data_IF_553922071570
#
_entry.id   IF_553922071570
#
_cell.length_a   1.000
_cell.length_b   1.000
_cell.length_c   1.000
_cell.angle_alpha   90.00
_cell.angle_beta   90.00
_cell.angle_gamma   90.00
#
_symmetry.space_group_name_H-M   'P 1'
#
loop_
_entity.id
_entity.type
_entity.pdbx_description
1 polymer ?
#
# COMPACT_ATOMS: atom_id res chain seq x y z
N UNK A 1 66.22 4.70 26.77
CA UNK A 1 66.34 5.74 25.12
C UNK A 1 65.03 5.36 24.48
N UNK A 2 63.97 6.61 24.98
CA UNK A 2 62.67 6.70 24.06
C UNK A 2 63.15 7.06 22.66
N UNK A 3 62.45 6.13 21.59
CA UNK A 3 62.92 6.44 20.21
C UNK A 3 61.85 6.90 19.86
N UNK A 4 62.52 8.13 19.66
CA UNK A 4 61.65 9.52 18.91
C UNK A 4 61.86 8.86 17.59
N UNK A 5 61.07 8.12 17.21
CA UNK A 5 59.93 8.11 15.52
C UNK A 5 60.12 9.44 15.20
N UNK A 6 60.94 10.08 14.96
CA UNK A 6 61.04 11.14 13.71
C UNK A 6 60.21 10.62 12.44
N UNK A 7 59.06 11.28 12.60
CA UNK A 7 58.06 11.32 11.45
C UNK A 7 59.09 12.26 10.44
N UNK A 8 58.79 11.70 9.47
CA UNK A 8 59.87 11.65 8.19
C UNK A 8 59.13 13.52 7.75
N UNK A 9 59.69 14.32 6.80
CA UNK A 9 59.77 15.54 6.95
C UNK A 9 58.94 15.94 6.38
N UNK A 10 58.02 16.97 5.97
CA UNK A 10 57.16 17.87 5.27
C UNK A 10 56.50 17.48 4.23
N UNK A 11 55.89 16.17 4.71
CA UNK A 11 54.35 15.40 4.28
C UNK A 11 53.30 15.28 5.30
N UNK A 12 53.90 16.38 6.53
CA UNK A 12 53.04 16.16 7.81
C UNK A 12 51.89 17.02 7.91
N UNK A 13 51.57 17.91 6.82
CA UNK A 13 50.20 18.64 7.19
C UNK A 13 48.65 18.11 6.83
N UNK A 14 49.04 17.31 5.47
CA UNK A 14 48.14 16.06 4.85
C UNK A 14 47.96 14.88 5.53
N UNK A 15 48.81 14.47 6.36
CA UNK A 15 48.75 13.16 6.81
C UNK A 15 47.98 13.37 7.68
N UNK A 16 48.48 14.56 8.43
CA UNK A 16 47.48 15.02 10.22
C UNK A 16 45.84 15.52 9.86
N UNK A 17 45.87 15.83 8.60
CA UNK A 17 44.31 16.14 7.88
C UNK A 17 43.54 14.94 8.05
N UNK A 18 43.93 14.11 7.19
CA UNK A 18 43.74 12.65 6.96
C UNK A 18 43.61 11.97 8.27
N UNK A 19 45.00 11.57 9.39
CA UNK A 19 44.13 10.76 10.01
C UNK A 19 43.17 12.06 11.03
N UNK A 20 43.78 13.14 11.31
CA UNK A 20 41.73 13.78 12.30
C UNK A 20 40.59 13.46 11.12
N UNK A 21 40.11 13.48 10.10
CA UNK A 21 39.06 13.11 9.05
C UNK A 21 38.95 11.48 9.79
N UNK A 22 40.03 10.68 9.01
CA UNK A 22 39.92 9.16 9.44
C UNK A 22 39.15 8.96 11.09
N UNK A 23 39.47 9.82 12.03
CA UNK A 23 39.53 9.58 13.47
C UNK A 23 37.99 9.77 13.52
N UNK A 24 37.36 11.10 13.09
CA UNK A 24 36.08 11.59 12.87
C UNK A 24 35.23 10.53 12.59
N UNK A 25 35.73 10.64 11.33
CA UNK A 25 34.74 9.31 10.22
C UNK A 25 34.48 7.45 11.25
N UNK A 26 35.56 7.07 12.07
CA UNK A 26 35.74 6.16 12.54
C UNK A 26 35.00 6.50 13.96
N UNK A 27 34.50 7.42 14.62
CA UNK A 27 34.03 7.59 16.02
C UNK A 27 35.50 7.76 17.41
N UNK A 28 36.51 7.62 16.97
CA UNK A 28 37.79 7.88 17.60
C UNK A 28 37.93 8.84 18.48
N UNK A 29 37.44 9.20 19.57
CA UNK A 29 37.55 10.50 20.25
C UNK A 29 38.70 10.23 20.99
N UNK A 30 39.56 8.96 21.38
CA UNK A 30 40.94 9.06 21.56
C UNK A 30 41.98 9.69 20.93
N UNK A 31 41.91 9.23 19.54
CA UNK A 31 42.84 9.73 18.76
C UNK A 31 42.69 11.04 18.16
N UNK A 32 41.31 11.55 18.41
CA UNK A 32 41.30 12.84 18.09
C UNK A 32 41.64 13.74 19.42
N UNK A 33 41.46 13.48 20.63
CA UNK A 33 41.85 14.32 21.47
C UNK A 33 43.73 14.54 21.57
N UNK A 34 44.28 12.80 20.92
CA UNK A 34 45.71 13.12 21.06
C UNK A 34 45.89 13.83 19.63
N UNK A 35 45.59 13.90 18.89
CA UNK A 35 45.63 14.85 18.01
C UNK A 35 45.04 16.27 18.00
N UNK A 36 44.34 16.61 18.35
CA UNK A 36 43.79 17.56 18.55
C UNK A 36 44.76 18.74 18.58
N UNK A 37 45.66 18.92 19.75
CA UNK A 37 47.40 19.94 19.92
C UNK A 37 47.95 20.42 18.44
N UNK A 38 48.10 19.35 17.90
CA UNK A 38 48.91 19.66 16.69
C UNK A 38 47.76 20.12 15.19
N UNK A 39 46.58 19.71 15.43
CA UNK A 39 45.49 20.19 14.40
C UNK A 39 45.36 21.27 14.99
N UNK A 40 44.94 22.30 16.12
CA UNK A 40 44.74 23.31 16.16
C UNK A 40 45.92 24.35 16.21
N UNK A 41 47.40 23.94 15.95
CA UNK A 41 48.40 24.77 15.81
C UNK A 41 48.20 25.84 14.49
N UNK A 42 47.79 24.99 13.52
CA UNK A 42 46.97 25.59 12.29
C UNK A 42 45.72 26.00 11.97
N UNK A 43 45.01 27.22 12.62
CA UNK A 43 43.65 27.48 12.55
C UNK A 43 42.53 27.09 11.40
N UNK A 44 43.49 27.24 10.26
CA UNK A 44 43.04 27.15 8.60
C UNK A 44 42.48 25.49 8.58
N UNK A 45 43.03 24.24 9.20
CA UNK A 45 43.06 23.32 9.59
C UNK A 45 41.75 22.76 9.56
N UNK A 46 41.09 23.48 10.30
CA UNK A 46 39.87 23.27 10.60
C UNK A 46 39.12 23.37 9.19
N UNK A 47 39.12 24.54 8.79
CA UNK A 47 38.15 25.01 7.19
C UNK A 47 38.58 24.15 5.95
N UNK A 48 40.30 23.70 6.15
CA UNK A 48 40.87 22.34 4.71
C UNK A 48 40.58 21.53 5.35
N UNK A 49 40.19 20.84 6.51
CA UNK A 49 40.21 19.63 6.59
C UNK A 49 38.73 18.96 6.45
N UNK A 50 38.43 18.51 4.45
CA UNK A 50 37.44 18.31 3.90
C UNK A 50 37.37 16.83 3.67
N UNK A 51 36.63 15.95 3.17
CA UNK A 51 36.23 14.71 2.26
C UNK A 51 36.35 15.48 0.47
N UNK A 52 36.63 14.51 0.11
CA UNK A 52 36.38 14.70 -1.82
C UNK A 52 35.01 15.23 -2.22
N UNK A 53 33.80 15.61 -1.07
CA UNK A 53 32.39 15.75 -1.54
C UNK A 53 32.85 17.46 -0.86
N UNK A 54 33.97 17.42 -0.30
CA UNK A 54 33.42 19.21 0.68
C UNK A 54 32.98 19.33 1.94
N UNK A 55 33.14 17.42 2.33
CA UNK A 55 32.11 17.53 3.79
C UNK A 55 33.02 18.63 5.12
N UNK A 56 32.62 19.21 5.93
CA UNK A 56 33.43 19.45 6.88
C UNK A 56 33.78 18.52 8.21
N UNK A 57 34.40 18.42 8.95
CA UNK A 57 34.18 17.81 10.11
C UNK A 57 33.08 17.46 10.38
N UNK A 58 32.29 18.89 10.28
CA UNK A 58 31.35 18.64 11.50
C UNK A 58 30.15 18.00 10.57
N UNK A 59 30.55 17.36 9.22
CA UNK A 59 29.23 16.56 8.64
C UNK A 59 29.40 15.64 8.57
N UNK A 60 31.36 15.34 8.54
CA UNK A 60 31.86 13.84 9.47
C UNK A 60 31.20 13.39 10.54
N UNK A 61 31.43 14.46 11.45
CA UNK A 61 30.83 13.77 12.48
C UNK A 61 29.46 13.27 12.83
N UNK A 62 28.71 13.63 11.77
CA UNK A 62 27.40 13.08 12.37
C UNK A 62 26.79 11.54 12.59
N UNK A 63 25.81 11.12 12.79
CA UNK A 63 25.75 9.91 13.29
C UNK A 63 24.33 9.61 14.31
N UNK A 64 24.19 8.71 14.79
CA UNK A 64 22.81 8.63 15.74
C UNK A 64 23.25 8.93 17.26
N UNK A 65 24.61 9.41 17.56
CA UNK A 65 24.77 10.00 18.63
C UNK A 65 25.41 11.52 18.19
N UNK A 66 25.63 12.15 18.99
CA UNK A 66 25.98 13.45 19.23
C UNK A 66 27.61 13.66 19.85
N UNK A 67 27.82 12.35 20.46
CA UNK A 67 29.55 12.59 20.71
C UNK A 67 30.54 13.34 19.87
N UNK A 68 30.62 12.59 18.92
CA UNK A 68 31.46 13.43 18.04
C UNK A 68 31.20 14.71 17.42
N UNK A 69 30.16 14.86 17.07
CA UNK A 69 29.51 16.10 16.61
C UNK A 69 29.81 16.88 17.46
N UNK A 70 29.43 17.31 18.94
CA UNK A 70 30.08 17.68 20.11
C UNK A 70 31.29 17.98 20.39
N UNK A 71 31.90 17.11 20.08
CA UNK A 71 33.72 17.29 20.43
C UNK A 71 34.07 17.81 19.36
N UNK A 72 33.89 17.38 18.22
CA UNK A 72 34.25 18.45 16.74
C UNK A 72 33.91 20.16 16.94
N UNK A 73 32.47 20.57 17.24
CA UNK A 73 31.90 22.05 17.30
C UNK A 73 32.85 22.39 18.47
N UNK A 74 32.59 22.22 19.86
CA UNK A 74 33.17 22.37 21.08
C UNK A 74 35.04 22.51 20.81
N UNK A 75 35.43 21.29 20.45
CA UNK A 75 36.84 21.25 20.79
C UNK A 75 37.52 21.43 19.57
N UNK A 76 37.32 21.06 18.66
CA UNK A 76 37.99 21.77 17.30
C UNK A 76 37.40 23.07 16.44
N UNK A 77 36.26 23.49 17.32
CA UNK A 77 35.67 25.06 16.89
C UNK A 77 35.29 24.85 15.19
N UNK A 78 34.23 23.47 15.16
CA UNK A 78 33.79 23.01 13.83
C UNK A 78 33.11 24.23 13.65
N UNK A 79 32.91 24.54 12.55
CA UNK A 79 31.69 25.69 11.56
C UNK A 79 30.22 24.64 11.63
N UNK A 80 29.34 24.43 12.30
CA UNK A 80 27.94 24.20 12.36
C UNK A 80 27.34 24.63 10.78
N UNK A 81 28.01 25.77 10.47
CA UNK A 81 27.36 26.82 9.05
C UNK A 81 27.92 26.49 7.99
N UNK A 82 28.87 25.72 7.77
CA UNK A 82 30.00 25.50 6.84
C UNK A 82 29.50 24.76 5.87
N UNK A 83 29.05 25.15 4.87
CA UNK A 83 28.81 24.38 3.55
C UNK A 83 29.27 23.02 2.54
N UNK A 84 28.83 21.91 2.31
CA UNK A 84 30.04 21.47 1.30
C UNK A 84 29.75 21.27 -0.19
N UNK A 85 30.55 20.79 -1.02
CA UNK A 85 30.18 21.27 -2.28
C UNK A 85 28.90 21.12 -3.21
N UNK A 86 28.04 20.78 -2.40
CA UNK A 86 26.69 20.62 -2.86
C UNK A 86 26.08 21.79 -2.42
N UNK A 87 26.11 22.69 -1.64
CA UNK A 87 25.64 23.69 -0.80
C UNK A 87 25.06 23.55 0.83
N UNK A 88 25.31 21.67 0.80
CA UNK A 88 24.31 21.85 2.21
C UNK A 88 25.63 22.01 3.09
N UNK A 89 24.39 22.05 4.26
CA UNK A 89 25.09 22.80 5.54
C UNK A 89 25.09 21.05 6.35
N UNK A 90 25.92 20.73 7.41
CA UNK A 90 25.60 20.07 8.49
C UNK A 90 23.90 19.65 8.95
N UNK A 91 23.85 20.74 9.13
CA UNK A 91 21.99 20.31 9.32
C UNK A 91 21.34 19.95 8.16
N UNK A 92 21.47 20.06 6.93
CA UNK A 92 20.95 19.23 5.60
C UNK A 92 21.48 17.52 5.63
N UNK A 93 22.69 17.53 6.16
CA UNK A 93 22.95 16.46 5.81
C UNK A 93 22.49 15.21 7.13
N UNK A 94 21.71 16.56 8.67
CA UNK A 94 21.64 15.33 9.62
C UNK A 94 20.03 14.89 9.02
N UNK A 95 19.52 15.86 8.97
CA UNK A 95 17.80 15.84 8.39
C UNK A 95 17.28 14.58 7.00
N UNK A 96 18.90 14.66 6.57
CA UNK A 96 18.81 13.66 5.40
C UNK A 96 18.81 12.41 5.50
N UNK A 97 19.21 12.39 6.99
CA UNK A 97 19.49 10.67 7.39
C UNK A 97 19.01 10.38 8.65
N UNK A 98 18.16 11.38 8.69
CA UNK A 98 16.89 11.32 9.87
C UNK A 98 17.50 11.08 11.80
N UNK A 99 18.88 12.09 11.63
CA UNK A 99 19.44 11.94 12.85
C UNK A 99 19.06 13.04 13.54
N UNK A 100 18.24 12.65 14.68
CA UNK A 100 17.04 13.58 14.98
C UNK A 100 17.87 14.50 16.73
N UNK A 101 18.88 13.49 17.18
CA UNK A 101 19.87 13.94 18.31
C UNK A 101 20.98 15.22 17.79
N UNK A 102 21.33 14.89 16.53
CA UNK A 102 22.32 15.85 15.80
C UNK A 102 21.55 16.82 15.38
N UNK A 103 20.21 16.84 14.54
CA UNK A 103 19.33 17.63 14.82
C UNK A 103 19.11 18.86 15.36
N UNK A 104 18.92 18.47 16.79
CA UNK A 104 18.56 19.09 17.64
C UNK A 104 19.92 19.76 17.93
N UNK A 105 20.89 19.17 18.29
CA UNK A 105 22.46 19.78 18.79
C UNK A 105 22.88 20.67 17.99
N UNK A 106 22.60 20.70 16.81
CA UNK A 106 23.42 21.15 15.74
C UNK A 106 22.63 22.63 15.74
N UNK A 107 21.03 23.04 16.30
CA UNK A 107 20.06 23.56 16.36
C UNK A 107 20.80 24.61 17.57
N UNK A 108 20.95 23.63 18.39
CA UNK A 108 21.32 24.44 19.85
C UNK A 108 23.24 25.34 20.03
N UNK A 109 23.47 24.92 18.61
CA UNK A 109 25.22 25.48 18.47
C UNK A 109 24.89 26.26 17.35
N UNK A 110 23.48 26.91 16.73
CA UNK A 110 23.44 27.79 16.25
C UNK A 110 23.44 27.42 14.54
N UNK A 111 23.02 26.50 14.01
CA UNK A 111 22.51 25.85 13.07
C UNK A 111 21.60 26.64 11.80
N UNK A 112 21.57 27.17 11.39
CA UNK A 112 20.61 28.18 10.17
C UNK A 112 19.78 27.37 9.21
N UNK A 113 18.68 27.38 10.38
CA UNK A 113 17.50 27.13 9.88
C UNK A 113 17.19 27.31 8.23
N UNK A 114 17.36 28.57 7.70
CA UNK A 114 17.33 29.21 6.41
C UNK A 114 18.29 28.75 5.19
N UNK A 115 18.86 28.50 5.72
CA UNK A 115 20.24 27.80 4.39
C UNK A 115 19.94 27.57 3.52
N UNK A 116 20.15 27.44 2.31
CA UNK A 116 19.39 27.28 0.98
C UNK A 116 20.96 25.99 0.33
N UNK A 117 21.23 24.93 0.00
CA UNK A 117 21.44 24.31 -0.58
C UNK A 117 21.55 24.37 -2.07
N UNK A 118 22.44 23.87 -2.57
CA UNK A 118 22.88 24.08 -4.23
C UNK A 118 21.54 23.62 -5.02
N UNK A 119 20.53 22.90 -4.66
CA UNK A 119 19.45 22.72 -5.09
C UNK A 119 18.08 23.35 -4.89
N UNK A 120 18.66 24.41 -3.97
CA UNK A 120 17.59 26.01 -3.58
C UNK A 120 16.43 25.29 -2.36
N UNK A 121 17.08 24.35 -2.14
CA UNK A 121 16.05 23.68 -0.82
C UNK A 121 16.92 23.66 0.93
N UNK A 122 15.85 24.20 2.01
CA UNK A 122 16.33 23.88 3.21
C UNK A 122 16.44 22.64 3.95
N UNK A 123 17.11 23.12 4.94
CA UNK A 123 17.10 21.59 5.45
C UNK A 123 15.25 20.95 5.87
N UNK A 124 14.57 22.27 6.23
CA UNK A 124 13.19 21.79 6.69
C UNK A 124 12.60 20.57 4.80
N UNK A 125 12.86 21.55 3.67
CA UNK A 125 12.20 21.02 2.19
C UNK A 125 13.21 19.97 2.36
N UNK A 126 14.38 19.55 2.93
CA UNK A 126 15.17 18.59 2.96
C UNK A 126 14.69 17.15 3.80
N UNK A 127 14.34 17.61 4.76
CA UNK A 127 13.76 16.80 5.68
C UNK A 127 12.33 15.61 5.07
N UNK A 128 11.09 16.93 4.63
CA UNK A 128 10.30 16.32 4.01
C UNK A 128 10.51 15.63 2.40
N UNK A 129 11.38 16.06 2.02
CA UNK A 129 11.84 14.94 0.94
C UNK A 129 12.15 13.70 0.90
N UNK A 130 13.22 13.52 2.57
CA UNK A 130 13.50 11.64 2.83
C UNK A 130 13.00 11.14 3.32
N UNK A 131 11.45 12.18 4.16
CA UNK A 131 10.73 10.83 4.88
C UNK A 131 10.90 11.24 6.76
N UNK A 132 11.57 12.76 6.92
CA UNK A 132 12.16 12.71 8.05
C UNK A 132 11.41 13.49 8.68
N UNK A 133 10.27 12.85 9.38
CA UNK A 133 9.32 13.69 10.32
C UNK A 133 9.97 13.86 11.52
N UNK A 134 10.56 13.09 12.38
CA UNK A 134 10.74 13.26 13.56
C UNK A 134 11.33 14.72 13.58
N UNK A 135 12.70 15.04 12.38
CA UNK A 135 13.92 16.18 12.27
C UNK A 135 12.70 17.00 12.14
N UNK A 136 11.38 17.10 11.24
CA UNK A 136 10.90 18.01 10.73
C UNK A 136 10.07 18.27 11.82
N UNK A 137 9.33 17.44 12.39
CA UNK A 137 9.08 17.86 14.07
C UNK A 137 9.99 19.08 14.81
N UNK A 138 10.94 18.42 15.31
CA UNK A 138 12.00 19.39 15.99
C UNK A 138 12.37 20.53 15.21
N UNK A 139 12.44 20.62 13.96
CA UNK A 139 12.79 22.26 13.17
C UNK A 139 11.33 22.97 13.58
N UNK A 140 10.41 22.36 13.21
CA UNK A 140 8.48 23.70 14.03
C UNK A 140 9.14 23.33 15.19
N UNK A 141 8.83 22.87 16.26
CA UNK A 141 9.82 23.54 17.69
C UNK A 141 10.25 24.63 18.06
N UNK A 142 11.33 24.28 17.39
CA UNK A 142 12.47 25.34 17.43
C UNK A 142 11.93 26.59 16.14
N UNK A 143 11.08 26.52 15.75
CA UNK A 143 10.66 27.67 14.80
C UNK A 143 9.90 28.94 15.79
N UNK A 144 10.53 29.85 16.17
CA UNK A 144 9.47 31.18 16.24
C UNK A 144 7.75 31.38 15.74
N UNK A 145 8.18 30.90 14.17
CA UNK A 145 6.97 30.95 13.48
C UNK A 145 6.40 29.26 13.16
N UNK A 146 5.85 28.24 13.87
CA UNK A 146 5.53 26.89 13.33
C UNK A 146 4.77 27.26 11.93
N UNK A 147 3.89 28.11 11.83
CA UNK A 147 3.05 27.57 10.97
C UNK A 147 3.78 28.60 9.05
N UNK A 148 4.46 29.71 9.42
CA UNK A 148 5.21 29.91 8.39
C UNK A 148 6.39 28.90 8.14
N UNK A 149 7.11 28.12 9.67
CA UNK A 149 8.22 27.15 8.72
C UNK A 149 7.57 26.10 7.78
N UNK A 150 6.15 25.70 8.20
CA UNK A 150 5.64 24.49 7.42
C UNK A 150 5.72 25.28 6.42
N UNK A 151 5.15 25.77 5.68
CA UNK A 151 4.69 26.55 4.68
C UNK A 151 6.36 27.49 3.94
N UNK A 152 7.40 27.33 4.70
CA UNK A 152 8.41 27.94 3.86
C UNK A 152 8.86 27.40 2.80
N UNK A 153 9.48 28.67 1.62
CA UNK A 153 9.37 28.42 -0.04
C UNK A 153 10.78 28.46 -0.28
N UNK A 154 11.31 27.70 -1.34
CA UNK A 154 12.56 27.88 -1.62
C UNK A 154 12.95 28.65 -2.58
N UNK A 155 14.17 28.70 -3.34
CA UNK A 155 14.17 29.81 -4.19
C UNK A 155 13.28 29.81 -5.70
N UNK A 156 13.06 28.39 -5.67
CA UNK A 156 11.85 27.61 -7.12
C UNK A 156 10.31 27.77 -6.39
N UNK A 157 10.34 28.76 -5.08
CA UNK A 157 8.89 29.17 -3.82
C UNK A 157 8.33 27.67 -4.38
N UNK A 158 9.22 26.39 -3.90
CA UNK A 158 8.33 25.18 -3.92
C UNK A 158 8.28 25.24 -2.68
N UNK A 159 6.97 24.62 -2.02
CA UNK A 159 6.96 24.31 -0.87
C UNK A 159 7.83 22.63 0.11
N UNK A 160 7.38 22.48 0.78
CA UNK A 160 7.89 21.31 1.48
C UNK A 160 6.86 20.40 1.14
N UNK A 161 5.74 20.52 0.87
CA UNK A 161 4.70 19.85 0.24
C UNK A 161 5.01 19.21 -1.36
N UNK A 162 5.79 20.37 -1.90
CA UNK A 162 5.82 19.71 -3.40
C UNK A 162 6.78 18.96 -3.17
N UNK A 163 7.71 18.88 -2.43
CA UNK A 163 8.83 17.88 -1.93
C UNK A 163 8.46 16.57 -1.84
N UNK A 164 7.41 16.17 -1.07
CA UNK A 164 7.25 15.07 -0.32
C UNK A 164 6.17 14.60 -1.54
N UNK A 165 5.49 15.54 -2.22
CA UNK A 165 4.50 15.17 -3.29
C UNK A 165 5.46 14.59 -4.69
N UNK A 166 6.44 15.27 -4.62
CA UNK A 166 7.58 14.75 -5.73
C UNK A 166 7.93 13.33 -5.67
N UNK A 167 8.19 12.93 -4.02
CA UNK A 167 8.84 12.27 -3.47
C UNK A 167 7.61 10.99 -3.94
N UNK A 168 6.16 10.68 -2.90
CA UNK A 168 5.12 10.18 -3.16
C UNK A 168 5.13 9.69 -1.72
N UNK A 169 5.52 10.91 -0.88
CA UNK A 169 5.44 9.82 0.58
C UNK A 169 4.30 10.45 1.39
N UNK A 170 3.31 9.72 1.48
CA UNK A 170 1.52 10.42 1.91
C UNK A 170 1.92 10.21 2.98
N UNK A 171 2.56 9.70 4.01
CA UNK A 171 3.01 10.07 5.29
C UNK A 171 3.21 11.51 5.88
N UNK A 172 4.11 11.69 4.93
CA UNK A 172 4.92 13.31 5.14
C UNK A 172 3.76 14.56 4.43
N UNK A 173 2.85 13.81 3.25
CA UNK A 173 2.30 14.62 2.64
C UNK A 173 0.87 14.95 3.98
N UNK A 174 0.33 14.27 4.87
CA UNK A 174 -0.23 14.18 5.44
C UNK A 174 0.19 14.69 6.54
N UNK A 175 1.29 14.90 6.92
CA UNK A 175 1.54 15.56 8.47
C UNK A 175 1.68 17.09 8.18
N UNK A 176 2.45 17.54 6.40
CA UNK A 176 2.50 18.40 6.69
C UNK A 176 0.80 19.16 6.57
N UNK A 177 -0.19 18.64 5.63
CA UNK A 177 -1.32 19.64 5.94
C UNK A 177 -2.43 19.34 7.21
N UNK A 178 -1.63 18.44 8.08
CA UNK A 178 -2.25 18.79 9.49
C UNK A 178 -1.39 19.74 10.06
N UNK A 179 -0.26 20.16 9.79
CA UNK A 179 0.47 21.27 10.11
C UNK A 179 -0.02 22.62 9.59
N UNK A 180 -0.67 22.48 8.71
CA UNK A 180 -1.49 23.76 8.14
C UNK A 180 -0.51 23.64 6.65
N UNK A 181 -0.07 23.17 5.99
CA UNK A 181 0.59 23.12 4.78
C UNK A 181 -0.44 24.00 3.85
N UNK A 182 0.07 24.93 2.97
CA UNK A 182 -1.37 25.43 1.66
C UNK A 182 -0.78 24.18 0.54
N UNK A 183 -2.03 23.46 0.82
CA UNK A 183 -2.07 22.87 -0.33
C UNK A 183 -1.93 22.80 -1.77
N UNK A 184 -2.50 24.30 -2.62
CA UNK A 184 -2.29 24.99 -3.82
C UNK A 184 -1.31 25.75 -3.73
N UNK A 185 -0.33 26.08 -2.90
CA UNK A 185 0.98 26.84 -2.84
C UNK A 185 1.59 26.54 -4.41
N UNK A 186 1.85 27.48 -5.25
CA UNK A 186 1.97 27.08 -6.19
C UNK A 186 3.92 27.81 -6.50
N UNK A 187 4.56 26.32 -7.62
CA UNK A 187 5.86 27.24 -7.17
C UNK A 187 6.08 28.23 -8.25
N UNK A 188 7.92 28.20 -8.77
CA UNK A 188 8.16 29.34 -10.03
C UNK A 188 7.15 29.55 -11.19
N UNK A 189 7.49 27.59 -11.49
CA UNK A 189 6.39 27.31 -13.03
C UNK A 189 4.95 27.31 -12.40
N UNK A 190 4.13 28.08 -11.48
CA UNK A 190 2.94 27.66 -11.14
C UNK A 190 2.42 26.04 -10.78
N UNK A 191 3.10 25.55 -10.46
CA UNK A 191 3.47 23.84 -10.29
C UNK A 191 2.76 23.57 -8.81
N UNK A 192 1.20 23.33 -8.61
CA UNK A 192 1.14 22.74 -7.21
C UNK A 192 1.37 21.47 -6.98
N UNK A 193 1.36 21.15 -5.51
CA UNK A 193 1.86 20.15 -5.32
C UNK A 193 1.04 18.93 -5.83
N UNK A 194 -0.07 18.80 -6.18
CA UNK A 194 -0.97 17.89 -6.96
C UNK A 194 -0.41 18.04 -8.21
N UNK A 195 -0.13 19.17 -9.04
CA UNK A 195 0.87 18.75 -9.76
C UNK A 195 1.53 18.03 -9.95
N UNK A 196 2.65 18.46 -9.21
CA UNK A 196 3.57 17.65 -8.98
C UNK A 196 3.36 15.98 -9.18
N UNK A 197 2.93 15.90 -7.91
CA UNK A 197 2.03 14.52 -7.50
C UNK A 197 2.10 13.56 -9.27
N UNK A 198 1.14 14.27 -9.89
CA UNK A 198 0.86 13.80 -11.12
C UNK A 198 2.03 13.63 -12.33
N UNK A 199 2.74 14.58 -12.15
CA UNK A 199 4.15 14.73 -12.89
C UNK A 199 4.98 13.86 -12.47
N UNK A 200 4.96 13.18 -11.17
CA UNK A 200 5.99 12.21 -11.09
C UNK A 200 5.14 10.96 -10.97
N UNK A 201 4.28 10.61 -11.31
CA UNK A 201 2.92 9.92 -11.58
C UNK A 201 2.99 9.02 -10.11
N UNK A 202 2.66 9.82 -8.45
CA UNK A 202 2.44 9.60 -7.47
C UNK A 202 0.72 9.07 -7.23
N UNK A 203 0.05 8.37 -7.24
CA UNK A 203 -1.39 7.76 -7.08
C UNK A 203 -1.63 8.29 -5.87
N UNK A 204 -1.04 7.73 -4.90
CA UNK A 204 -1.85 7.60 -3.69
C UNK A 204 -1.66 9.01 -3.02
N UNK A 205 -0.62 9.85 -3.43
CA UNK A 205 -0.86 11.31 -2.91
C UNK A 205 -1.30 11.83 -3.48
N UNK A 206 -1.67 11.47 -4.59
CA UNK A 206 -2.48 12.80 -5.72
C UNK A 206 -4.16 12.53 -4.87
N UNK A 207 -4.10 11.29 -4.69
CA UNK A 207 -5.93 10.58 -4.34
C UNK A 207 -5.70 11.25 -2.79
N UNK A 208 -4.64 11.54 -1.77
CA UNK A 208 -4.90 12.26 -0.35
C UNK A 208 -4.83 13.84 -0.81
N UNK A 209 -4.43 14.15 -2.26
CA UNK A 209 -4.09 15.95 -2.07
C UNK A 209 -5.56 16.42 -2.66
N UNK A 210 -6.07 15.72 -3.28
CA UNK A 210 -7.69 16.06 -4.17
C UNK A 210 -8.48 15.44 -2.81
N UNK A 211 -8.69 14.82 -1.63
CA UNK A 211 -9.22 14.41 -0.47
C UNK A 211 -9.18 15.77 0.27
N UNK A 212 -8.20 16.73 0.33
CA UNK A 212 -7.65 17.61 1.09
C UNK A 212 -8.00 18.76 0.23
N UNK A 213 -9.40 19.09 -1.14
CA UNK A 213 -9.24 19.78 -1.92
C UNK A 213 -8.21 20.68 -2.70
N UNK A 214 -7.91 19.93 -3.19
CA UNK A 214 -6.44 20.48 -3.74
C UNK A 214 -7.43 20.59 -5.26
N UNK A 215 -6.81 21.79 -5.88
CA UNK A 215 -7.60 22.38 -7.38
C UNK A 215 -6.99 21.49 -8.27
N UNK A 216 -7.24 20.35 -8.84
CA UNK A 216 -7.30 19.27 -9.78
C UNK A 216 -7.39 20.23 -11.17
N UNK A 217 -7.70 21.94 -11.37
CA UNK A 217 -8.02 22.26 -12.60
C UNK A 217 -6.39 23.48 -12.75
N UNK A 218 -5.83 23.09 -11.57
CA UNK A 218 -4.20 24.30 -11.70
C UNK A 218 -3.45 24.08 -12.59
N UNK A 219 -3.57 25.00 -13.80
CA UNK A 219 -2.28 24.73 -14.60
C UNK A 219 -1.29 25.70 -13.95
N UNK A 220 -0.05 24.49 -14.85
CA UNK A 220 1.01 25.39 -14.94
C UNK A 220 1.50 26.27 -15.71
N UNK A 221 2.84 26.93 -15.93
CA UNK A 221 3.54 27.97 -16.75
C UNK A 221 2.88 27.95 -18.23
N UNK A 222 3.07 26.64 -18.12
CA UNK A 222 3.25 25.82 -19.82
C UNK A 222 1.09 25.91 -20.29
N UNK A 223 0.19 26.01 -19.20
CA UNK A 223 -0.66 25.77 -19.23
C UNK A 223 -1.31 24.09 -19.11
N UNK A 224 -0.47 23.37 -19.13
CA UNK A 224 -0.87 22.16 -18.35
C UNK A 224 -1.24 21.61 -17.17
N UNK A 225 -2.39 21.44 -17.21
CA UNK A 225 -3.64 20.88 -16.00
C UNK A 225 -3.22 19.60 -15.51
N UNK A 226 -3.53 18.91 -14.72
CA UNK A 226 -3.33 17.37 -14.08
C UNK A 226 -3.84 16.25 -15.39
N UNK A 227 -4.30 16.51 -15.77
CA UNK A 227 -4.95 15.62 -17.03
C UNK A 227 -4.20 15.74 -18.02
N UNK A 228 -3.55 16.37 -18.52
CA UNK A 228 -2.57 16.76 -19.33
C UNK A 228 -1.28 15.52 -19.11
N UNK A 229 -0.74 15.99 -18.20
CA UNK A 229 0.46 14.98 -17.44
C UNK A 229 -0.16 13.48 -17.34
N UNK A 230 -1.20 13.44 -17.03
CA UNK A 230 -1.75 11.44 -17.29
C UNK A 230 -1.46 11.16 -18.41
N UNK A 231 -2.06 12.17 -19.81
CA UNK A 231 -2.34 11.67 -20.96
C UNK A 231 -0.80 11.34 -21.64
N UNK A 232 0.07 12.19 -21.23
CA UNK A 232 1.87 12.15 -21.53
C UNK A 232 2.58 10.64 -20.79
N UNK A 233 1.75 10.79 -19.84
CA UNK A 233 2.57 9.21 -18.54
C UNK A 233 1.30 8.02 -19.06
N UNK A 234 0.54 8.21 -19.94
CA UNK A 234 -0.66 6.85 -19.87
C UNK A 234 -1.06 6.55 -18.89
N UNK A 235 -1.23 7.39 -18.02
CA UNK A 235 -1.26 7.41 -15.91
C UNK A 235 -3.07 6.86 -16.14
N UNK A 236 -3.37 6.15 -16.33
CA UNK A 236 -4.94 5.42 -16.64
C UNK A 236 -5.59 6.13 -15.16
N UNK A 237 -5.15 5.07 -14.14
CA UNK A 237 -4.98 5.38 -12.41
C UNK A 237 -5.53 6.77 -11.88
N UNK A 238 -4.30 7.22 -12.15
CA UNK A 238 -4.48 8.84 -11.97
C UNK A 238 -5.74 9.74 -12.61
N UNK A 239 -6.17 9.43 -13.93
CA UNK A 239 -6.91 10.21 -14.09
C UNK A 239 -8.08 10.03 -13.97
N UNK A 240 -8.19 8.66 -13.55
CA UNK A 240 -9.74 8.26 -13.23
C UNK A 240 -10.01 8.90 -12.33
N UNK A 241 -8.60 8.84 -10.85
CA UNK A 241 -9.25 9.44 -9.89
C UNK A 241 -9.76 11.22 -9.69
N UNK A 242 -8.58 11.76 -10.81
CA UNK A 242 -9.01 13.05 -11.04
C UNK A 242 -10.54 13.22 -11.56
N UNK A 243 -10.43 12.50 -12.69
CA UNK A 243 -12.42 12.36 -13.27
C UNK A 243 -13.69 12.03 -11.95
N UNK A 244 -13.05 11.49 -11.22
CA UNK A 244 -13.93 10.92 -10.46
C UNK A 244 -14.40 11.61 -9.46
N UNK A 245 -13.36 12.83 -9.14
CA UNK A 245 -13.00 13.80 -8.04
C UNK A 245 -14.02 15.29 -9.10
N UNK A 246 -14.29 14.86 -10.58
CA UNK A 246 -14.87 16.01 -11.29
C UNK A 246 -13.35 17.34 -11.98
N UNK A 247 -12.51 16.85 -12.05
CA UNK A 247 -11.82 17.57 -13.15
C UNK A 247 -12.02 17.45 -14.31
N UNK A 248 -11.82 19.01 -15.02
CA UNK A 248 -12.11 19.22 -15.93
C UNK A 248 -11.33 18.96 -17.28
N UNK A 249 -11.63 17.89 -17.85
CA UNK A 249 -11.17 17.14 -18.85
C UNK A 249 -10.57 17.64 -20.48
N UNK A 250 -12.22 18.77 -21.04
CA UNK A 250 -12.28 19.18 -22.14
C UNK A 250 -11.41 20.47 -22.06
N UNK A 251 -9.85 20.39 -22.14
CA UNK A 251 -8.84 21.52 -21.76
C UNK A 251 -7.94 22.03 -22.80
N UNK A 252 -7.27 22.73 -23.41
CA UNK A 252 -6.72 22.65 -23.97
C UNK A 252 -5.35 23.49 -23.02
N UNK A 253 -3.56 23.62 -23.43
CA UNK A 253 -2.70 23.88 -23.30
C UNK A 253 -2.22 25.22 -23.59
N UNK A 254 -1.01 25.62 -23.61
CA UNK A 254 -0.76 26.95 -23.88
C UNK A 254 -0.24 26.51 -25.92
N UNK A 255 -0.17 25.41 -26.34
CA UNK A 255 -0.01 24.66 -27.42
C UNK A 255 -1.09 24.53 -28.38
N UNK A 256 -2.04 24.64 -27.47
CA UNK A 256 -3.77 24.66 -27.34
C UNK A 256 -4.01 22.94 -27.92
N UNK A 257 -2.98 22.32 -27.24
CA UNK A 257 -3.55 20.57 -26.74
C UNK A 257 -3.82 20.54 -25.77
N UNK A 258 -4.76 19.14 -26.28
CA UNK A 258 -5.97 19.00 -25.00
C UNK A 258 -5.30 17.86 -24.65
N UNK A 259 -6.04 17.08 -23.87
CA UNK A 259 -5.09 15.82 -23.52
C UNK A 259 -4.97 14.34 -24.37
N UNK A 260 -6.07 14.35 -25.38
CA UNK A 260 -6.20 13.70 -26.46
C UNK A 260 -4.66 13.59 -27.25
N UNK A 261 -4.45 15.07 -28.15
CA UNK A 261 -3.04 15.56 -27.82
C UNK A 261 -2.04 14.76 -28.06
N UNK A 262 -1.53 15.22 -26.03
CA UNK A 262 -0.73 15.21 -25.63
C UNK A 262 -0.44 12.99 -25.73
N UNK A 263 -1.71 12.25 -25.61
CA UNK A 263 -1.78 10.86 -25.56
C UNK A 263 -1.37 10.14 -27.17
N UNK A 264 -1.82 10.98 -27.54
CA UNK A 264 -1.66 10.52 -29.36
C UNK A 264 -0.02 11.34 -30.02
N UNK A 265 0.95 12.20 -29.39
CA UNK A 265 2.19 12.96 -29.66
C UNK A 265 3.15 11.26 -28.62
N UNK A 266 2.77 11.33 -27.73
CA UNK A 266 3.51 10.63 -26.53
C UNK A 266 3.10 8.63 -27.27
N UNK A 267 1.89 8.37 -27.79
CA UNK A 267 2.19 7.45 -28.36
C UNK A 267 2.05 6.46 -27.74
N UNK A 268 1.72 4.85 -26.95
CA UNK A 268 2.45 3.64 -26.92
C UNK A 268 1.43 2.86 -27.31
N UNK A 269 2.23 2.37 -28.89
CA UNK A 269 1.73 0.78 -29.37
C UNK A 269 1.25 0.17 -28.56
N UNK A 270 0.17 -1.14 -28.96
CA UNK A 270 -0.18 -2.36 -28.64
C UNK A 270 -0.11 -2.13 -26.48
N UNK A 271 -0.30 -0.93 -25.90
CA UNK A 271 -1.11 -0.82 -24.90
C UNK A 271 -2.21 -0.87 -24.28
N UNK A 272 -2.58 -2.07 -24.02
CA UNK A 272 -4.46 -1.80 -23.54
C UNK A 272 -4.59 -0.63 -22.69
N UNK A 273 -3.39 -0.53 -21.87
CA UNK A 273 -3.67 1.05 -20.90
C UNK A 273 -3.84 2.21 -21.62
N UNK A 274 -2.98 2.35 -22.48
CA UNK A 274 -3.14 3.51 -23.88
C UNK A 274 -4.58 3.85 -24.37
N UNK A 275 -5.30 2.42 -24.81
CA UNK A 275 -6.62 2.40 -25.30
C UNK A 275 -7.36 2.78 -24.33
N UNK A 276 -7.60 2.21 -23.38
CA UNK A 276 -8.41 2.08 -22.41
C UNK A 276 -8.39 3.97 -21.92
N UNK A 277 -6.92 4.52 -21.87
CA UNK A 277 -6.62 6.07 -21.44
C UNK A 277 -7.70 6.87 -22.51
N UNK A 278 -7.45 6.49 -24.06
CA UNK A 278 -8.25 7.37 -24.68
C UNK A 278 -9.58 7.40 -24.77
N UNK A 279 -10.26 6.21 -24.24
CA UNK A 279 -11.31 5.69 -24.27
C UNK A 279 -12.13 6.67 -22.75
N UNK A 280 -11.83 6.37 -21.73
CA UNK A 280 -11.88 7.01 -21.00
C UNK A 280 -11.90 8.51 -20.91
N UNK A 281 -10.60 9.43 -21.90
CA UNK A 281 -10.83 10.83 -22.15
C UNK A 281 -12.18 11.30 -22.94
N UNK A 282 -12.04 10.35 -23.61
CA UNK A 282 -13.76 10.49 -24.93
C UNK A 282 -14.43 10.27 -23.92
N UNK A 283 -14.95 9.24 -22.97
CA UNK A 283 -15.77 9.54 -22.17
C UNK A 283 -16.13 10.94 -21.45
N UNK A 284 -15.03 11.28 -21.00
CA UNK A 284 -15.33 12.33 -20.27
C UNK A 284 -15.17 13.63 -20.54
N UNK A 285 -15.66 13.64 -22.20
CA UNK A 285 -15.67 14.65 -23.08
C UNK A 285 -14.66 15.65 -23.64
N UNK A 286 -13.90 14.69 -23.45
CA UNK A 286 -11.80 15.34 -24.00
C UNK A 286 -12.58 15.58 -25.91
N UNK A 287 -12.90 16.84 -26.44
CA UNK A 287 -13.27 16.52 -27.88
C UNK A 287 -12.23 15.92 -28.88
N UNK A 288 -12.31 14.84 -29.50
CA UNK A 288 -11.24 14.60 -30.50
C UNK A 288 -11.18 15.21 -32.27
N UNK A 289 -12.10 16.42 -31.91
CA UNK A 289 -11.95 17.02 -33.18
C UNK A 289 -11.06 18.66 -33.23
N UNK A 290 -10.63 18.59 -32.03
CA UNK A 290 -10.23 20.25 -31.55
C UNK A 290 -8.40 20.14 -32.33
N UNK A 291 -7.99 21.39 -33.09
CA UNK A 291 -7.25 21.70 -33.66
C UNK A 291 -6.48 22.27 -32.62
N UNK A 292 -5.06 21.57 -32.32
CA UNK A 292 -3.82 22.58 -31.98
C UNK A 292 -3.31 23.53 -32.36
N UNK A 293 -2.08 24.66 -31.75
CA UNK A 293 -1.92 25.67 -32.70
C UNK A 293 -1.03 25.42 -33.58
N UNK A 294 -0.62 24.08 -34.48
CA UNK A 294 -0.25 23.72 -35.77
C UNK A 294 -1.68 22.83 -36.19
N UNK A 295 -2.29 23.57 -36.64
CA UNK A 295 -3.58 22.59 -36.71
C UNK A 295 -4.01 21.34 -37.46
N UNK A 296 -3.65 20.21 -36.09
CA UNK A 296 -3.75 18.83 -36.24
C UNK A 296 -4.77 18.50 -35.20
N UNK A 297 -5.50 18.00 -35.57
CA UNK A 297 -5.98 17.13 -34.79
C UNK A 297 -4.92 16.03 -34.08
N UNK A 298 -5.75 15.55 -32.82
CA UNK A 298 -5.02 14.05 -31.93
C UNK A 298 -4.83 13.30 -33.20
N UNK A 299 -6.01 13.14 -33.92
CA UNK A 299 -5.76 11.66 -34.72
C UNK A 299 -5.01 11.71 -35.76
N UNK A 300 -4.05 13.29 -35.75
CA UNK A 300 -3.33 13.80 -37.04
C UNK A 300 -1.53 13.25 -36.72
N UNK A 301 -1.56 12.79 -35.53
CA UNK A 301 -0.62 12.23 -34.77
C UNK A 301 -0.13 10.74 -34.54
N UNK A 302 -1.24 9.81 -34.85
CA UNK A 302 -1.02 8.43 -34.90
C UNK A 302 -1.05 7.85 -36.12
N UNK A 303 -0.69 6.61 -36.38
CA UNK A 303 -0.45 5.90 -37.64
C UNK A 303 -2.13 5.67 -37.99
N UNK A 304 -1.94 5.03 -39.03
CA UNK A 304 -3.94 4.60 -40.01
C UNK A 304 -4.11 3.40 -38.89
N UNK A 305 -3.76 2.84 -38.26
CA UNK A 305 -4.60 1.87 -37.52
C UNK A 305 -5.07 2.16 -36.49
N UNK A 306 -4.74 3.32 -35.82
CA UNK A 306 -4.74 3.83 -34.41
C UNK A 306 -6.08 5.06 -34.40
N UNK A 307 -5.78 6.35 -35.82
CA UNK A 307 -6.69 7.36 -35.51
C UNK A 307 -8.82 6.64 -35.40
N UNK A 308 -8.77 5.64 -35.69
CA UNK A 308 -10.34 4.83 -34.93
C UNK A 308 -10.51 4.88 -33.87
N UNK A 309 -9.66 4.75 -32.91
CA UNK A 309 -9.74 5.06 -31.59
C UNK A 309 -10.09 6.76 -30.92
N UNK A 310 -9.77 7.57 -31.80
CA UNK A 310 -9.63 8.50 -31.48
C UNK A 310 -11.35 9.01 -32.43
N UNK A 311 -12.32 7.95 -32.38
CA UNK A 311 -13.44 8.62 -32.95
C UNK A 311 -14.73 8.03 -31.83
N UNK A 312 -15.47 9.18 -31.43
CA UNK A 312 -16.53 8.75 -30.32
C UNK A 312 -17.48 7.45 -30.98
N UNK A 313 -17.43 6.95 -32.21
CA UNK A 313 -18.22 5.63 -33.15
C UNK A 313 -17.57 4.48 -32.67
N UNK A 314 -16.11 4.29 -32.00
CA UNK A 314 -15.49 3.20 -32.15
C UNK A 314 -15.39 2.55 -30.28
N UNK A 315 -15.35 3.85 -29.35
CA UNK A 315 -16.09 3.97 -28.20
C UNK A 315 -17.36 3.72 -27.86
N UNK A 316 -18.20 3.56 -28.47
CA UNK A 316 -19.39 3.43 -28.36
C UNK A 316 -19.97 1.92 -29.03
N UNK A 317 -19.02 1.74 -29.77
CA UNK A 317 -18.79 0.39 -30.09
C UNK A 317 -18.56 -0.61 -29.19
N UNK A 318 -17.21 0.12 -28.73
CA UNK A 318 -16.62 -0.99 -28.16
C UNK A 318 -17.51 -1.09 -26.77
N UNK A 319 -18.18 0.03 -26.32
CA UNK A 319 -19.29 -0.11 -24.99
C UNK A 319 -19.99 -0.80 -25.20
N UNK A 320 -20.94 -0.97 -26.52
CA UNK A 320 -21.96 -2.13 -27.13
C UNK A 320 -21.51 -3.56 -26.43
N UNK A 321 -20.11 -3.83 -27.19
CA UNK A 321 -19.80 -5.06 -27.09
C UNK A 321 -19.86 -5.57 -25.92
N UNK A 322 -19.00 -4.61 -24.38
CA UNK A 322 -18.29 -4.74 -23.54
C UNK A 322 -19.73 -5.31 -23.10
N UNK A 323 -20.68 -4.02 -22.86
CA UNK A 323 -22.10 -4.43 -22.03
C UNK A 323 -22.86 -5.67 -22.37
N UNK A 324 -22.87 -6.23 -23.83
CA UNK A 324 -23.18 -7.99 -23.97
C UNK A 324 -22.25 -8.81 -23.70
N UNK A 325 -20.87 -8.59 -23.45
CA UNK A 325 -19.87 -9.67 -23.06
C UNK A 325 -20.35 -9.89 -21.73
N UNK A 326 -20.95 -8.73 -20.69
CA UNK A 326 -20.97 -8.77 -19.30
C UNK A 326 -22.72 -9.38 -19.22
N UNK A 327 -23.54 -9.08 -20.10
CA UNK A 327 -24.88 -9.51 -20.37
C UNK A 327 -24.78 -11.12 -20.61
N UNK A 328 -23.98 -11.76 -21.46
CA UNK A 328 -23.79 -12.96 -21.50
C UNK A 328 -23.09 -13.52 -20.48
N UNK A 329 -21.96 -13.26 -19.64
CA UNK A 329 -21.44 -13.47 -18.66
C UNK A 329 -22.73 -13.57 -17.46
N UNK A 330 -23.47 -12.59 -17.14
CA UNK A 330 -24.26 -12.57 -16.12
C UNK A 330 -25.53 -13.24 -16.09
N UNK A 331 -26.05 -13.66 -17.42
CA UNK A 331 -26.76 -14.95 -17.97
C UNK A 331 -26.36 -16.28 -17.57
N UNK A 332 -24.89 -16.47 -17.94
CA UNK A 332 -24.56 -17.61 -17.50
C UNK A 332 -24.35 -17.86 -16.47
N UNK A 333 -24.22 -17.07 -15.39
CA UNK A 333 -24.05 -17.01 -13.84
C UNK A 333 -25.43 -17.10 -13.37
N UNK A 334 -26.40 -16.51 -14.19
CA UNK A 334 -27.64 -17.15 -13.91
C UNK A 334 -28.33 -18.04 -13.95
N UNK A 335 -27.86 -18.66 -15.46
CA UNK A 335 -28.19 -20.38 -15.97
C UNK A 335 -27.37 -21.48 -14.64
N UNK A 336 -26.15 -21.37 -14.76
CA UNK A 336 -25.39 -21.89 -13.84
C UNK A 336 -25.56 -22.01 -12.25
N UNK A 337 -26.50 -20.80 -12.13
CA UNK A 337 -27.14 -20.62 -10.51
C UNK A 337 -28.32 -21.33 -10.56
N UNK A 338 -29.26 -21.62 -11.57
CA UNK A 338 -30.67 -21.97 -11.32
C UNK A 338 -30.16 -23.71 -11.42
N UNK A 339 -29.31 -23.90 -12.79
CA UNK A 339 -28.70 -25.45 -12.49
C UNK A 339 -28.50 -25.94 -11.42
N UNK A 340 -27.56 -25.55 -10.51
CA UNK A 340 -27.09 -25.48 -9.00
C UNK A 340 -28.37 -25.70 -8.03
N UNK A 341 -29.39 -24.99 -8.60
CA UNK A 341 -30.49 -25.29 -7.53
C UNK A 341 -31.03 -26.17 -7.81
N UNK A 342 -31.25 -26.75 -9.16
CA UNK A 342 -32.28 -27.84 -9.24
C UNK A 342 -31.97 -29.10 -8.76
N UNK A 343 -30.64 -29.22 -9.42
CA UNK A 343 -29.55 -30.46 -8.81
C UNK A 343 -29.71 -30.22 -7.08
N UNK A 344 -29.44 -29.50 -6.21
CA UNK A 344 -29.74 -29.02 -4.73
C UNK A 344 -31.11 -29.67 -4.92
N UNK A 345 -32.07 -29.40 -5.12
CA UNK A 345 -33.21 -29.97 -5.02
C UNK A 345 -33.92 -31.26 -5.04
N UNK A 346 -32.90 -31.83 -6.71
CA UNK A 346 -33.15 -33.10 -7.26
C UNK A 346 -32.77 -34.14 -5.72
N UNK A 347 -31.39 -33.89 -5.20
CA UNK A 347 -30.66 -34.38 -3.89
C UNK A 347 -31.69 -34.16 -2.55
N UNK A 348 -31.81 -33.28 -2.41
CA UNK A 348 -33.15 -33.17 -1.39
C UNK A 348 -34.23 -34.05 -1.23
N UNK A 349 -34.78 -34.10 -2.36
CA UNK A 349 -35.89 -35.07 -2.71
C UNK A 349 -35.74 -36.48 -2.95
N UNK A 350 -34.43 -37.06 -3.24
CA UNK A 350 -33.68 -38.25 -2.93
C UNK A 350 -33.65 -38.62 -1.98
N UNK A 351 -32.73 -37.88 -1.29
CA UNK A 351 -32.63 -37.79 0.37
C UNK A 351 -33.59 -38.30 0.95
N UNK A 352 -35.40 -37.57 0.88
CA UNK A 352 -36.66 -37.44 1.67
C UNK A 352 -37.21 -38.80 0.97
N UNK A 353 -36.75 -39.34 -0.05
CA UNK A 353 -37.60 -40.27 -0.46
C UNK A 353 -36.70 -41.99 0.09
N UNK A 354 -35.43 -41.69 0.33
CA UNK A 354 -34.16 -42.93 1.09
C UNK A 354 -35.06 -42.70 2.44
N UNK A 355 -34.89 -41.52 3.32
CA UNK A 355 -35.27 -41.48 4.87
C UNK A 355 -37.14 -41.56 4.91
N UNK A 356 -38.23 -42.14 3.99
CA UNK A 356 -38.83 -42.34 3.80
C UNK A 356 -38.93 -44.07 3.64
N UNK A 357 -38.46 -44.06 2.67
CA UNK A 357 -38.14 -46.03 2.62
C UNK A 357 -37.55 -46.72 4.13
N UNK A 358 -36.78 -45.93 4.67
CA UNK A 358 -36.31 -46.59 5.80
C UNK A 358 -37.12 -46.15 6.87
N UNK A 359 -37.93 -45.31 6.85
CA UNK A 359 -39.12 -45.16 8.44
C UNK A 359 -40.04 -46.45 7.67
N UNK A 360 -40.77 -46.56 6.09
CA UNK A 360 -41.56 -47.41 6.24
C UNK A 360 -40.96 -49.20 6.36
N UNK A 361 -39.84 -49.46 6.25
CA UNK A 361 -39.08 -50.22 6.50
C UNK A 361 -38.85 -50.27 7.78
N UNK A 362 -38.85 -49.74 8.91
CA UNK A 362 -38.43 -49.75 10.22
C UNK A 362 -39.80 -50.61 10.73
N UNK A 363 -41.32 -49.22 10.03
CA UNK A 363 -42.49 -49.75 11.06
C UNK A 363 -42.63 -51.24 10.27
N UNK A 364 -42.34 -51.55 9.20
CA UNK A 364 -42.74 -52.78 8.61
C UNK A 364 -42.27 -54.06 9.42
N UNK A 365 -40.88 -54.09 9.93
CA UNK A 365 -40.36 -54.90 10.71
C UNK A 365 -40.92 -55.63 12.15
N UNK A 366 -40.99 -53.67 12.62
CA UNK A 366 -41.80 -53.05 13.97
C UNK A 366 -43.01 -54.28 14.21
N UNK A 367 -43.75 -54.21 12.98
CA UNK A 367 -45.37 -55.04 12.76
C UNK A 367 -44.99 -56.79 12.94
N UNK A 368 -44.02 -56.84 11.76
CA UNK A 368 -43.81 -58.28 12.32
C UNK A 368 -42.70 -59.02 13.34
N UNK A 369 -42.38 -58.39 13.68
CA UNK A 369 -41.59 -58.29 15.33
C UNK A 369 -42.95 -58.59 16.47
N UNK A 370 -44.27 -57.42 16.12
CA UNK A 370 -45.31 -57.37 17.27
C UNK A 370 -46.35 -58.69 16.93
N UNK A 371 -46.03 -59.19 15.51
CA UNK A 371 -47.15 -60.22 15.23
C UNK A 371 -46.17 -61.84 15.74
N UNK A 372 -44.96 -61.42 15.55
CA UNK A 372 -44.23 -62.81 15.98
C UNK A 372 -44.29 -63.52 17.60
N UNK A 373 -44.29 -62.21 18.05
CA UNK A 373 -44.49 -61.87 19.40
C UNK A 373 -46.07 -62.63 20.02
N UNK A 374 -46.93 -62.31 19.37
CA UNK A 374 -48.68 -62.60 19.39
C UNK A 374 -48.31 -63.78 19.15
N UNK A 375 -47.61 -64.74 18.16
CA UNK A 375 -47.67 -65.87 17.69
C UNK A 375 -47.20 -66.52 18.82
N UNK A 376 -45.65 -66.21 19.48
CA UNK A 376 -45.10 -66.79 20.10
C UNK A 376 -46.06 -66.90 21.50
N UNK A 377 -46.49 -65.81 22.05
CA UNK A 377 -47.75 -65.88 23.66
C UNK A 377 -49.00 -67.27 22.54
N UNK A 378 -49.56 -67.15 21.88
CA UNK A 378 -50.23 -68.22 21.86
C UNK A 378 -49.99 -69.39 21.44
N UNK A 379 -49.07 -69.41 20.99
CA UNK A 379 -48.53 -70.71 20.62
C UNK A 379 -48.16 -71.17 22.29
N UNK A 380 -47.79 -70.34 22.99
CA UNK A 380 -47.59 -70.51 24.71
C UNK A 380 -48.62 -71.42 25.11
N UNK A 381 -49.47 -70.33 25.31
CA UNK A 381 -51.12 -70.61 25.52
C UNK A 381 -51.68 -71.91 25.07
N UNK A 382 -51.69 -72.16 23.73
CA UNK A 382 -52.29 -73.49 23.29
C UNK A 382 -51.07 -74.83 24.13
N UNK A 383 -49.86 -74.45 23.92
CA UNK A 383 -49.18 -75.73 24.91
C UNK A 383 -49.36 -75.66 26.22
N UNK A 384 -49.42 -74.66 27.06
CA UNK A 384 -49.82 -74.31 28.54
C UNK A 384 -51.37 -75.44 28.69
N UNK A 385 -52.18 -75.02 27.58
CA UNK A 385 -53.76 -76.30 27.65
C UNK A 385 -53.31 -77.37 27.11
N UNK A 386 -52.50 -77.52 26.32
CA UNK A 386 -52.39 -79.34 26.17
C UNK A 386 -51.73 -79.85 27.07
N UNK A 387 -50.74 -79.33 27.89
CA UNK A 387 -49.72 -80.10 29.32
C UNK A 387 -51.32 -80.17 30.19
N UNK A 388 -52.12 -79.61 30.24
CA UNK A 388 -53.01 -79.03 31.01
C UNK A 388 -54.33 -80.75 30.82
N UNK A 389 -54.39 -80.81 29.18
CA UNK A 389 -55.77 -81.30 29.43
C UNK A 389 -54.95 -82.86 28.98
N UNK A 390 -53.29 -83.48 28.91
CA UNK A 390 -52.91 -84.30 29.07
C UNK A 390 -52.33 -84.89 30.21
N UNK A 391 -52.41 -83.87 31.71
CA UNK A 391 -52.12 -84.01 32.87
C UNK A 391 -53.82 -84.71 33.16
N UNK A 392 -55.01 -84.33 33.06
CA UNK A 392 -55.99 -84.64 33.01
C UNK A 392 -56.36 -86.02 32.67
N UNK A 393 -56.02 -86.05 31.10
CA UNK A 393 -56.72 -87.41 30.85
C UNK A 393 -55.34 -88.77 31.61
N UNK A 394 -54.40 -88.28 31.97
CA UNK A 394 -53.31 -88.95 32.75
C UNK A 394 -54.27 -89.17 33.72
N UNK A 395 -54.96 -88.38 34.67
CA UNK A 395 -55.49 -88.92 35.97
C UNK A 395 -56.60 -89.27 35.43
N UNK A 396 -57.12 -89.28 35.00
CA UNK A 396 -59.04 -89.96 34.25
C UNK A 396 -58.08 -91.32 34.17
N UNK A 397 -57.18 -91.75 33.00
CA UNK A 397 -56.57 -92.83 32.79
C UNK A 397 -56.44 -93.79 34.29
N UNK A 398 -55.64 -92.97 35.30
CA UNK A 398 -54.97 -93.81 36.12
C UNK A 398 -56.49 -94.04 37.43
N UNK A 399 -57.29 -93.35 37.57
CA UNK A 399 -58.61 -93.31 37.88
C UNK A 399 -59.28 -94.89 37.31
N UNK A 400 -59.28 -94.58 35.83
CA UNK A 400 -59.84 -95.78 35.30
C UNK A 400 -59.38 -97.27 35.75
N UNK A 401 -57.43 -97.27 35.78
CA UNK A 401 -57.31 -98.38 35.74
C UNK A 401 -57.28 -99.02 37.26
N UNK A 402 -57.10 -97.55 37.91
CA UNK A 402 -57.30 -98.00 39.60
C UNK A 402 -59.14 -98.91 39.86
N UNK A 403 -59.71 -98.37 39.30
CA UNK A 403 -61.24 -98.60 39.45
C UNK A 403 -61.19 -100.45 38.01
N UNK A 404 -60.45 -100.93 37.56
CA UNK A 404 -60.70 -101.60 36.61
C UNK A 404 -59.86 -102.78 37.43
N UNK A 405 -58.57 -102.66 38.29
CA UNK A 405 -58.17 -103.66 39.25
C UNK A 405 -58.79 -103.50 40.08
N UNK A 406 -59.59 -102.83 40.86
CA UNK A 406 -60.49 -103.09 42.03
C UNK A 406 -61.99 -104.04 41.47
N UNK A 407 -62.31 -103.94 40.20
CA UNK A 407 -63.42 -104.76 39.88
C UNK A 407 -62.65 -106.21 39.34
N UNK A 408 -61.73 -106.33 38.86
CA UNK A 408 -60.75 -107.38 38.42
C UNK A 408 -60.41 -108.55 39.68
N UNK A 409 -60.06 -107.60 40.91
CA UNK A 409 -59.77 -107.86 42.08
C UNK A 409 -60.64 -108.00 42.90
N UNK A 410 -62.24 -107.61 42.73
CA UNK A 410 -63.59 -108.62 43.29
C UNK A 410 -63.94 -109.49 42.07
N UNK A 411 -63.25 -109.81 41.31
CA UNK A 411 -64.16 -110.85 39.87
C UNK A 411 -63.03 -112.06 40.26
N UNK A 412 -62.07 -112.09 40.99
CA UNK A 412 -61.36 -113.13 41.50
C UNK A 412 -61.59 -113.89 42.48
N UNK A 413 -62.98 -113.14 43.48
CA UNK A 413 -63.02 -114.16 44.77
C UNK A 413 -64.06 -114.60 44.24
#
# INVERSE_FOLDING_TARGET
MNSGTCIGGLQGSKDLLDAVRAAVVRGDLDALASLKGDFLVIKENIVKCVDGSGNTLVHLALGKNTTMLEFVVKELTGDVNAPNFQGRTPLHEAVRNNYVECCEALLDYGADVGAQSATLSTPFHTAAACGSVECMEVLLKRSDNPKNKVNELDRNKCSALHKSASDGDVRVSKWLVEHGAEVDQKDADDTTPLLMAVKMGKPDVAEYLIKQDANRDQADSHGNRPVHYCAIRCDYKILKILIDAGATVNVQNNDLNNPLHLAAIHQRPNSREWEDLIELLLDSGCDPAVENASRKKPADYVGRSFKKFFSNEVSVERRRLEKKKMQEEEEEFKTMLEMRNTWRANIVADLEKVKRRQKEELDRLHRETEERHRAEDDARMLLEEAIERKRYQEEQRKKRLEAAEKGASTMKK
#
